data_IF_197882683278
#
_entry.id   IF_197882683278
#
_cell.length_a   1.000
_cell.length_b   1.000
_cell.length_c   1.000
_cell.angle_alpha   90.00
_cell.angle_beta   90.00
_cell.angle_gamma   90.00
#
_symmetry.space_group_name_H-M   'P 1'
#
loop_
_entity.id
_entity.type
_entity.pdbx_description
1 polymer ?
#
# COMPACT_ATOMS: atom_id res chain seq x y z
N UNK A 1 2.13 5.07 -32.30
CA UNK A 1 1.91 3.62 -31.20
C UNK A 1 3.01 4.02 -30.26
N UNK A 2 2.31 4.33 -28.38
CA UNK A 2 3.13 4.41 -27.39
C UNK A 2 4.33 3.61 -27.10
N UNK A 3 5.08 2.68 -27.49
CA UNK A 3 6.10 1.39 -27.07
C UNK A 3 5.61 0.59 -26.53
N UNK A 4 4.28 0.69 -25.70
CA UNK A 4 4.23 -0.50 -24.78
C UNK A 4 4.83 -1.77 -25.09
N UNK A 5 5.07 -2.46 -26.34
CA UNK A 5 5.30 -3.41 -26.41
C UNK A 5 7.13 -3.76 -25.94
N UNK A 6 7.58 -2.46 -25.66
CA UNK A 6 9.02 -2.35 -25.47
C UNK A 6 9.24 -1.64 -23.53
N UNK A 7 7.83 -1.51 -22.91
CA UNK A 7 8.04 -0.90 -21.67
C UNK A 7 8.65 -2.43 -21.22
N UNK A 8 9.52 -2.01 -20.21
CA UNK A 8 9.78 -3.30 -18.84
C UNK A 8 8.93 -3.39 -17.68
N UNK A 9 8.82 -1.83 -17.72
CA UNK A 9 7.76 -2.08 -16.06
C UNK A 9 6.32 -1.19 -16.37
N UNK A 10 5.43 -1.59 -15.84
CA UNK A 10 4.33 -1.02 -16.27
C UNK A 10 3.18 -0.36 -14.76
N UNK A 11 3.21 0.96 -14.34
CA UNK A 11 2.50 1.32 -13.11
C UNK A 11 0.90 1.57 -13.37
N UNK A 12 0.70 0.74 -12.71
CA UNK A 12 -1.82 1.14 -12.84
C UNK A 12 -1.77 1.45 -11.32
N UNK A 13 -1.37 2.97 -11.11
CA UNK A 13 -1.73 3.28 -9.58
C UNK A 13 -3.00 3.91 -9.46
N UNK A 14 -3.52 4.39 -9.98
CA UNK A 14 -5.06 4.70 -10.28
C UNK A 14 -6.21 4.00 -9.61
N UNK A 15 -6.44 3.95 -8.34
CA UNK A 15 -7.61 3.24 -8.10
C UNK A 15 -9.21 2.82 -8.64
N UNK A 16 -9.62 2.20 -8.79
CA UNK A 16 -10.80 1.47 -9.56
C UNK A 16 -12.06 2.82 -9.45
N UNK A 17 -12.02 3.35 -8.18
CA UNK A 17 -13.03 4.39 -7.80
C UNK A 17 -12.86 5.56 -8.38
N UNK A 18 -11.69 5.89 -9.00
CA UNK A 18 -11.46 6.59 -9.86
C UNK A 18 -11.71 6.66 -11.22
N UNK A 19 -11.59 5.28 -12.00
CA UNK A 19 -11.07 4.92 -13.27
C UNK A 19 -13.05 4.69 -13.55
N UNK A 20 -13.15 5.86 -14.59
CA UNK A 20 -14.41 5.80 -15.74
C UNK A 20 -14.28 4.91 -16.82
N UNK A 21 -15.51 4.04 -16.54
CA UNK A 21 -15.74 3.08 -18.41
C UNK A 21 -14.54 1.94 -18.55
N UNK A 22 -13.64 2.01 -16.99
CA UNK A 22 -12.20 0.95 -17.20
C UNK A 22 -12.28 0.45 -15.64
N UNK A 23 -11.66 -0.52 -15.79
CA UNK A 23 -10.79 -1.15 -14.10
C UNK A 23 -9.15 -1.30 -14.52
N UNK A 24 -8.74 -1.86 -13.26
CA UNK A 24 -6.82 -2.25 -13.15
C UNK A 24 -7.22 -3.76 -13.71
N UNK A 25 -8.31 -4.59 -13.32
CA UNK A 25 -8.62 -5.62 -13.88
C UNK A 25 -8.26 -5.63 -15.60
N UNK A 26 -9.36 -4.71 -16.23
CA UNK A 26 -9.24 -4.63 -17.54
C UNK A 26 -7.90 -4.39 -18.49
N UNK A 27 -7.39 -3.10 -17.53
CA UNK A 27 -5.86 -2.80 -17.76
C UNK A 27 -4.67 -3.67 -17.73
N UNK A 28 -4.69 -4.49 -16.48
CA UNK A 28 -3.98 -5.52 -16.52
C UNK A 28 -4.20 -6.94 -17.35
N UNK A 29 -5.19 -7.01 -17.67
CA UNK A 29 -5.49 -8.34 -18.67
C UNK A 29 -4.47 -7.79 -20.26
N UNK A 30 -5.04 -6.04 -20.47
CA UNK A 30 -4.67 -6.03 -21.94
C UNK A 30 -3.25 -5.33 -21.38
N UNK A 31 -2.51 -4.90 -20.50
CA UNK A 31 -0.87 -4.48 -20.69
C UNK A 31 -0.35 -5.93 -20.47
N UNK A 32 -0.45 -6.88 -19.96
CA UNK A 32 -0.35 -8.33 -20.16
C UNK A 32 -0.18 -8.74 -21.88
N UNK A 33 -1.27 -8.85 -22.32
CA UNK A 33 -1.55 -8.82 -23.78
C UNK A 33 -0.53 -8.08 -24.67
N UNK A 34 -0.25 -6.96 -25.00
CA UNK A 34 0.18 -5.79 -25.58
C UNK A 34 1.94 -5.99 -24.76
N UNK A 35 2.29 -6.43 -23.79
CA UNK A 35 3.52 -6.42 -23.22
C UNK A 35 4.03 -7.78 -22.40
N UNK A 36 4.09 -9.12 -22.77
CA UNK A 36 3.74 -9.84 -21.94
C UNK A 36 5.03 -9.99 -21.35
N UNK A 37 6.16 -9.10 -21.55
CA UNK A 37 7.53 -9.37 -20.58
C UNK A 37 7.64 -8.20 -19.88
N UNK A 38 6.75 -7.11 -19.73
CA UNK A 38 6.79 -5.85 -18.79
C UNK A 38 6.17 -6.56 -17.27
N UNK A 39 7.38 -6.11 -16.35
CA UNK A 39 7.11 -5.88 -15.03
C UNK A 39 5.45 -5.11 -14.27
N UNK A 40 4.55 -5.47 -14.33
CA UNK A 40 3.11 -4.73 -14.20
C UNK A 40 2.33 -4.73 -12.65
N UNK A 41 2.53 -3.92 -12.14
CA UNK A 41 2.32 -3.00 -10.68
C UNK A 41 0.88 -2.52 -11.38
N UNK A 42 0.24 -3.43 -9.83
CA UNK A 42 -1.36 -2.77 -10.04
C UNK A 42 -1.99 -2.24 -8.74
N UNK A 43 -2.74 -1.23 -8.40
CA UNK A 43 -3.47 -1.18 -7.40
C UNK A 43 -4.57 -1.55 -7.37
N UNK A 44 -4.72 -2.46 -5.91
CA UNK A 44 -5.99 -2.87 -5.14
C UNK A 44 -6.64 -1.83 -4.62
N UNK A 45 -7.93 -2.43 -4.16
CA UNK A 45 -8.46 -1.52 -3.26
C UNK A 45 -8.81 -2.58 -2.46
N UNK A 46 -8.74 -3.98 -2.11
CA UNK A 46 -9.19 -5.06 -1.24
C UNK A 46 -7.89 -6.31 -1.48
N UNK A 47 -8.34 -7.64 -0.52
CA UNK A 47 -7.48 -8.31 -0.98
C UNK A 47 -8.33 -9.27 -2.05
N UNK A 48 -9.42 -9.36 -2.16
CA UNK A 48 -10.02 -10.15 -3.71
C UNK A 48 -9.84 -9.45 -4.50
N UNK A 49 -9.86 -8.36 -4.66
CA UNK A 49 -9.13 -7.72 -5.99
C UNK A 49 -7.48 -7.72 -6.10
N UNK A 50 -6.89 -7.72 -5.78
CA UNK A 50 -5.64 -7.83 -5.31
C UNK A 50 -5.56 -9.19 -6.20
N UNK A 51 -6.32 -10.41 -5.31
CA UNK A 51 -6.22 -11.62 -5.83
C UNK A 51 -5.98 -11.54 -7.45
N UNK A 52 -7.38 -11.60 -8.28
CA UNK A 52 -7.84 -11.32 -9.08
C UNK A 52 -7.28 -10.32 -10.20
N UNK A 53 -6.57 -9.74 -9.55
CA UNK A 53 -5.37 -8.69 -10.42
C UNK A 53 -3.65 -9.79 -10.75
N UNK A 54 -3.69 -10.23 -9.87
CA UNK A 54 -2.70 -11.39 -9.70
C UNK A 54 -2.98 -12.44 -10.61
N UNK A 55 -4.03 -13.42 -10.77
CA UNK A 55 -4.47 -13.84 -11.58
C UNK A 55 -4.61 -13.35 -13.08
N UNK A 56 -4.91 -12.11 -12.72
CA UNK A 56 -4.96 -11.47 -14.26
C UNK A 56 -3.41 -11.22 -14.75
N UNK A 57 -2.60 -11.34 -14.30
CA UNK A 57 -1.22 -11.30 -14.79
C UNK A 57 -0.20 -10.10 -14.35
N UNK A 58 -1.30 -9.33 -13.35
CA UNK A 58 0.33 -8.62 -12.22
C UNK A 58 1.21 -9.05 -11.78
N UNK A 59 2.58 -9.07 -11.65
CA UNK A 59 3.24 -9.09 -11.34
C UNK A 59 3.79 -8.62 -9.51
N UNK A 60 2.86 -7.77 -9.41
CA UNK A 60 3.12 -7.01 -8.03
C UNK A 60 1.70 -5.97 -7.61
N UNK A 61 1.32 -5.90 -6.31
CA UNK A 61 0.29 -5.42 -6.03
C UNK A 61 0.25 -4.04 -4.87
N UNK A 62 0.01 -2.64 -5.23
CA UNK A 62 0.06 -1.96 -4.11
C UNK A 62 -1.33 -1.67 -3.30
N UNK A 63 -1.69 -2.08 -2.19
CA UNK A 63 -2.91 -1.56 -1.36
C UNK A 63 -2.73 -0.49 -0.81
N UNK A 64 -3.52 0.75 -1.32
CA UNK A 64 -2.50 2.12 -0.56
C UNK A 64 -3.32 2.48 0.59
N UNK A 65 -4.86 1.75 0.98
CA UNK A 65 -5.38 1.71 2.18
C UNK A 65 -4.79 0.88 3.38
N UNK A 66 -4.32 -0.43 3.09
CA UNK A 66 -3.70 -1.07 3.73
C UNK A 66 -2.38 -0.68 4.69
N UNK A 67 -1.12 -0.26 3.23
CA UNK A 67 -0.47 0.66 3.84
C UNK A 67 -0.32 1.34 4.98
N UNK A 68 -1.76 2.51 4.51
CA UNK A 68 -1.75 3.64 5.37
C UNK A 68 -2.10 3.28 6.71
N UNK A 69 -3.31 2.15 6.52
CA UNK A 69 -3.71 1.78 7.86
C UNK A 69 -2.43 0.80 8.82
N UNK A 70 -1.61 0.66 8.07
CA UNK A 70 -0.26 0.04 9.38
C UNK A 70 0.35 0.77 9.59
N UNK A 71 0.79 2.36 8.43
CA UNK A 71 2.04 3.18 9.55
C UNK A 71 1.12 3.72 10.06
N UNK A 72 -0.14 3.70 10.28
CA UNK A 72 -0.67 4.79 10.77
C UNK A 72 -1.36 3.70 12.70
N UNK A 73 -1.42 2.50 12.69
CA UNK A 73 -1.25 1.85 13.50
C UNK A 73 0.38 1.60 14.05
N UNK A 74 0.52 1.62 13.74
CA UNK A 74 2.52 1.62 13.92
C UNK A 74 2.78 2.82 14.88
N UNK A 75 2.47 3.86 14.09
CA UNK A 75 3.15 5.56 15.01
C UNK A 75 2.17 5.62 16.17
N UNK A 76 0.89 5.19 15.97
CA UNK A 76 0.38 5.28 17.16
C UNK A 76 0.72 4.15 18.36
N UNK A 77 1.17 2.94 18.29
CA UNK A 77 1.50 2.03 19.12
C UNK A 77 3.01 2.66 19.72
N UNK A 78 3.96 3.63 18.45
CA UNK A 78 4.95 4.16 19.29
C UNK A 78 5.09 5.45 20.37
N UNK A 79 3.34 6.10 19.95
CA UNK A 79 3.00 7.33 20.95
C UNK A 79 2.44 6.64 22.20
N UNK A 80 2.00 5.66 21.88
CA UNK A 80 1.23 5.12 23.49
C UNK A 80 2.81 4.69 24.20
N UNK A 81 3.31 3.76 23.58
CA UNK A 81 4.81 3.83 24.43
C UNK A 81 5.98 4.65 24.96
N UNK A 82 5.74 5.83 23.94
CA UNK A 82 6.28 6.94 24.41
C UNK A 82 5.61 7.47 25.45
N UNK A 83 4.74 7.59 25.65
CA UNK A 83 3.46 8.21 26.45
C UNK A 83 3.80 7.51 27.52
N UNK A 84 4.00 6.16 27.85
CA UNK A 84 4.25 5.34 29.08
C UNK A 84 5.48 5.55 30.09
N UNK A 85 6.28 5.78 29.14
CA UNK A 85 7.56 5.92 29.33
C UNK A 85 7.82 7.49 30.20
N UNK A 86 7.10 8.55 29.48
CA UNK A 86 7.17 9.36 30.55
C UNK A 86 6.77 9.77 31.59
N UNK A 87 5.56 8.49 31.40
CA UNK A 87 4.28 8.58 32.78
C UNK A 87 5.43 7.99 33.88
N UNK A 88 6.28 7.13 33.31
CA UNK A 88 7.37 6.28 34.22
C UNK A 88 8.18 7.49 34.82
N UNK A 89 8.52 7.58 34.03
CA UNK A 89 9.97 8.84 34.39
C UNK A 89 9.37 10.16 35.40
N UNK A 90 8.43 10.85 35.18
CA UNK A 90 7.82 12.05 35.57
C UNK A 90 7.27 11.21 37.20
N UNK A 91 6.82 9.75 37.30
CA UNK A 91 6.34 9.21 38.80
C UNK A 91 8.03 9.11 38.92
N UNK A 92 9.45 8.79 39.09
CA UNK A 92 10.51 8.47 39.55
C UNK A 92 10.38 9.95 39.74
N UNK A 93 10.86 10.27 39.27
CA UNK A 93 10.95 11.96 39.42
C UNK A 93 10.53 12.94 40.68
N UNK A 94 9.07 12.40 40.52
CA UNK A 94 8.72 13.01 41.91
C UNK A 94 8.99 12.42 43.32
N UNK A 95 9.28 11.20 43.09
CA UNK A 95 9.58 10.32 44.31
C UNK A 95 10.93 10.66 45.09
N UNK A 96 11.85 10.72 44.08
CA UNK A 96 13.27 11.65 44.45
C UNK A 96 12.92 12.90 45.08
N UNK A 97 12.34 13.46 44.57
CA UNK A 97 12.07 14.58 45.56
C UNK A 97 11.26 15.16 46.72
N UNK A 98 10.78 14.12 47.29
CA UNK A 98 10.21 14.13 48.79
C UNK A 98 11.68 14.22 50.07
N UNK A 99 11.21 15.09 50.86
CA UNK A 99 12.37 15.42 51.97
C UNK A 99 12.53 14.25 52.95
#
# INVERSE_FOLDING_TARGET
HIGLQRARVIFITIPDLLLKGTSNLRLVHLCRSLAPAAAILATADDSQRAQKLREAGADGIVTPDHYIGEMLARTLMRLEKKQEILEEMDALESEDSAP
#
